data_IF_504850992671
#
_entry.id   IF_504850992671
#
_cell.length_a   1.000
_cell.length_b   1.000
_cell.length_c   1.000
_cell.angle_alpha   90.00
_cell.angle_beta   90.00
_cell.angle_gamma   90.00
#
_symmetry.space_group_name_H-M   'P 1'
#
loop_
_entity.id
_entity.type
_entity.pdbx_description
1 polymer ?
#
# COMPACT_ATOMS: atom_id res chain seq x y z
N UNK A 1 -29.39 38.33 -0.42
CA UNK A 1 -28.43 39.46 -1.44
C UNK A 1 -27.51 38.18 -1.94
N UNK A 2 -27.92 38.06 -3.58
CA UNK A 2 -26.94 37.42 -4.43
C UNK A 2 -25.78 36.40 -4.28
N UNK A 3 -26.29 34.93 -4.59
CA UNK A 3 -25.70 34.10 -5.34
C UNK A 3 -24.76 34.47 -6.33
N UNK A 4 -23.69 33.52 -5.82
CA UNK A 4 -22.44 33.25 -6.99
C UNK A 4 -22.00 32.08 -7.35
N UNK A 5 -22.79 31.59 -7.94
CA UNK A 5 -22.37 30.31 -8.64
C UNK A 5 -21.36 30.40 -10.09
N UNK A 6 -19.99 29.50 -10.39
CA UNK A 6 -19.39 29.32 -11.81
C UNK A 6 -18.17 29.92 -11.68
N UNK A 7 -16.68 29.47 -11.85
CA UNK A 7 -16.96 28.62 -13.20
C UNK A 7 -15.92 27.66 -12.73
N UNK A 8 -16.69 26.34 -13.14
CA UNK A 8 -15.69 24.79 -14.24
C UNK A 8 -15.10 25.51 -14.89
N UNK A 9 -13.18 25.45 -14.88
CA UNK A 9 -12.72 25.49 -15.48
C UNK A 9 -11.70 24.18 -15.29
N UNK A 10 -12.35 23.14 -16.40
CA UNK A 10 -11.29 21.67 -16.56
C UNK A 10 -10.26 22.66 -17.67
N UNK A 11 -9.52 22.49 -17.63
CA UNK A 11 -8.37 22.09 -18.39
C UNK A 11 -7.75 20.97 -18.51
N UNK A 12 -8.33 20.07 -19.05
CA UNK A 12 -7.62 18.56 -19.41
C UNK A 12 -6.23 18.67 -20.79
N UNK A 13 -5.59 18.97 -20.41
CA UNK A 13 -3.81 18.68 -21.30
C UNK A 13 -3.96 17.28 -20.89
N UNK A 14 -3.93 16.42 -21.67
CA UNK A 14 -3.81 15.39 -22.10
C UNK A 14 -2.56 15.13 -23.10
N UNK A 15 -1.27 14.61 -22.35
CA UNK A 15 -0.56 14.58 -23.18
C UNK A 15 0.49 13.41 -22.57
N UNK A 16 1.08 12.41 -23.76
CA UNK A 16 1.77 11.23 -23.48
C UNK A 16 1.54 10.03 -23.00
N UNK A 17 1.24 9.35 -24.08
CA UNK A 17 1.93 7.93 -24.09
C UNK A 17 3.26 7.77 -24.17
N UNK A 18 3.56 7.29 -22.56
CA UNK A 18 5.19 6.80 -22.54
C UNK A 18 5.03 5.38 -22.02
N UNK A 19 5.05 4.48 -22.18
CA UNK A 19 5.54 3.39 -22.26
C UNK A 19 7.15 3.24 -21.68
N UNK A 20 6.91 2.84 -20.24
CA UNK A 20 8.40 2.39 -19.71
C UNK A 20 8.16 1.09 -18.60
N UNK A 21 8.14 -0.12 -19.62
CA UNK A 21 8.06 -1.09 -18.79
C UNK A 21 9.72 -1.68 -18.14
N UNK A 22 9.70 -1.22 -17.07
CA UNK A 22 10.42 -1.46 -15.94
C UNK A 22 10.58 -2.74 -15.40
N UNK A 23 11.35 -3.61 -16.00
CA UNK A 23 11.52 -5.18 -15.80
C UNK A 23 12.37 -5.16 -14.65
N UNK A 24 11.11 -4.92 -13.81
CA UNK A 24 11.84 -5.68 -11.66
C UNK A 24 12.49 -7.13 -12.10
N UNK A 25 13.87 -7.32 -12.22
CA UNK A 25 14.26 -8.78 -12.17
C UNK A 25 14.16 -9.27 -10.76
N UNK A 26 13.98 -10.87 -10.96
CA UNK A 26 13.63 -11.10 -9.76
C UNK A 26 14.91 -11.72 -8.89
N UNK A 27 14.69 -11.58 -7.47
CA UNK A 27 15.62 -12.67 -6.76
C UNK A 27 14.61 -13.57 -6.04
N UNK A 28 14.39 -15.01 -6.92
CA UNK A 28 14.46 -16.15 -6.26
C UNK A 28 13.40 -17.19 -7.26
N UNK A 29 13.76 -17.02 -8.53
CA UNK A 29 13.39 -17.65 -9.61
C UNK A 29 13.81 -18.99 -9.24
N UNK A 30 13.45 -20.21 -8.38
CA UNK A 30 13.69 -21.25 -8.09
C UNK A 30 13.76 -22.29 -9.18
N UNK A 31 14.67 -22.25 -10.15
CA UNK A 31 14.87 -23.07 -11.60
C UNK A 31 14.61 -24.43 -11.36
N UNK A 32 13.49 -24.68 -11.52
CA UNK A 32 13.26 -26.45 -12.10
C UNK A 32 12.56 -26.37 -13.40
N UNK A 33 13.07 -26.21 -14.55
CA UNK A 33 12.71 -25.89 -16.05
C UNK A 33 13.17 -26.53 -16.62
N UNK A 34 12.62 -27.81 -17.19
CA UNK A 34 12.56 -28.69 -18.15
C UNK A 34 12.27 -28.26 -18.98
N UNK A 35 13.33 -27.64 -20.59
CA UNK A 35 12.92 -27.45 -21.89
C UNK A 35 12.41 -28.01 -22.31
N UNK A 36 11.09 -27.68 -22.84
CA UNK A 36 9.98 -28.56 -23.22
C UNK A 36 8.14 -28.51 -22.62
N UNK A 37 7.69 -27.94 -21.81
CA UNK A 37 6.64 -27.90 -21.36
C UNK A 37 6.17 -26.68 -22.16
N UNK A 38 5.56 -27.01 -23.05
CA UNK A 38 3.77 -25.90 -23.26
C UNK A 38 3.05 -25.43 -22.31
N UNK A 39 3.59 -24.23 -22.21
CA UNK A 39 2.76 -22.95 -21.37
C UNK A 39 1.36 -23.18 -20.70
N UNK A 40 1.20 -24.58 -20.85
CA UNK A 40 -0.56 -24.81 -20.08
C UNK A 40 -0.87 -23.99 -18.38
N UNK A 41 -1.06 -23.16 -18.64
CA UNK A 41 -1.72 -22.31 -17.42
C UNK A 41 -2.28 -22.89 -16.47
N UNK A 42 -2.28 -23.96 -15.16
CA UNK A 42 -3.58 -24.48 -15.06
C UNK A 42 -4.68 -24.00 -14.65
N UNK A 43 -5.89 -23.95 -15.19
CA UNK A 43 -7.25 -23.62 -14.49
C UNK A 43 -7.44 -24.12 -13.20
N UNK A 44 -6.91 -23.07 -12.21
CA UNK A 44 -6.93 -23.49 -10.73
C UNK A 44 -6.06 -22.80 -9.68
N UNK A 45 -5.08 -22.30 -10.52
CA UNK A 45 -3.74 -21.35 -9.68
C UNK A 45 -5.05 -20.07 -8.65
N UNK A 46 -4.82 -20.16 -7.25
CA UNK A 46 -5.46 -19.47 -6.67
C UNK A 46 -4.34 -18.10 -7.08
N UNK A 47 -5.10 -16.91 -7.67
CA UNK A 47 -4.52 -15.76 -7.57
C UNK A 47 -3.26 -14.84 -6.66
N UNK A 48 -2.30 -14.90 -7.48
CA UNK A 48 -0.87 -14.63 -5.89
C UNK A 48 -1.56 -13.46 -4.86
N UNK A 49 -1.31 -14.13 -3.63
CA UNK A 49 -2.08 -13.15 -2.11
C UNK A 49 -0.47 -12.45 -2.22
N UNK A 50 -1.23 -10.88 -2.11
CA UNK A 50 0.14 -9.71 -1.99
C UNK A 50 0.22 -10.47 -0.68
N UNK A 51 2.00 -10.71 0.01
CA UNK A 51 2.76 -10.94 0.77
C UNK A 51 4.20 -10.40 1.02
N UNK A 52 4.65 -9.63 1.72
CA UNK A 52 5.84 -9.22 2.46
C UNK A 52 5.90 -9.26 3.93
N UNK A 53 7.14 -9.63 4.26
CA UNK A 53 7.79 -8.97 5.41
C UNK A 53 8.19 -7.56 5.89
N UNK A 54 8.25 -6.85 6.69
CA UNK A 54 8.82 -5.80 7.43
C UNK A 54 8.30 -5.34 8.72
N UNK A 55 8.84 -4.39 8.74
CA UNK A 55 8.67 -3.06 9.57
C UNK A 55 6.83 -3.23 10.49
N UNK A 56 5.87 -3.28 9.28
CA UNK A 56 4.73 -2.92 9.28
C UNK A 56 3.88 -4.37 9.56
N UNK A 57 4.24 -5.55 8.92
CA UNK A 57 3.63 -6.93 9.38
C UNK A 57 4.25 -6.99 10.88
N UNK A 58 5.32 -6.75 10.94
CA UNK A 58 5.59 -7.11 12.83
C UNK A 58 5.10 -6.42 13.75
N UNK A 59 4.75 -5.15 13.62
CA UNK A 59 4.26 -4.20 14.06
C UNK A 59 2.30 -4.72 14.33
N UNK A 60 2.00 -4.82 13.42
CA UNK A 60 0.31 -5.45 13.40
C UNK A 60 0.54 -6.92 13.93
N UNK A 61 1.30 -7.98 13.64
CA UNK A 61 1.32 -9.07 14.33
C UNK A 61 1.40 -9.00 16.24
N UNK A 62 2.19 -7.93 16.52
CA UNK A 62 2.32 -7.64 17.93
C UNK A 62 1.30 -6.64 18.35
N UNK A 63 0.42 -6.09 17.36
CA UNK A 63 -0.89 -5.04 18.45
C UNK A 63 -1.59 -5.84 18.82
N UNK A 64 -1.63 -7.64 18.47
CA UNK A 64 -2.70 -8.54 19.72
C UNK A 64 -4.17 -8.28 19.12
N UNK A 65 -4.23 -7.42 17.61
CA UNK A 65 -5.91 -7.34 17.60
C UNK A 65 -5.98 -8.41 16.79
N UNK A 66 -7.70 -8.90 17.07
CA UNK A 66 -7.91 -10.02 16.66
C UNK A 66 -7.76 -10.07 14.76
N UNK A 67 -7.93 -9.51 14.17
CA UNK A 67 -7.77 -9.25 12.98
C UNK A 67 -6.19 -9.66 12.59
N UNK A 68 -5.26 -9.51 13.50
CA UNK A 68 -4.09 -9.55 13.35
C UNK A 68 -3.17 -10.92 13.01
N UNK A 69 -3.42 -11.31 11.78
CA UNK A 69 -2.78 -12.93 11.36
C UNK A 69 -1.24 -12.33 10.41
N UNK A 70 -0.90 -13.39 10.11
CA UNK A 70 0.15 -13.48 9.56
C UNK A 70 0.16 -13.19 8.02
N UNK A 71 -1.19 -13.78 7.60
CA UNK A 71 -1.58 -13.37 6.13
C UNK A 71 -1.96 -11.91 6.00
N UNK A 72 -2.90 -11.46 6.73
CA UNK A 72 -3.09 -10.21 6.88
C UNK A 72 -1.91 -9.30 6.57
N UNK A 73 -1.55 -9.56 7.95
CA UNK A 73 -0.43 -8.49 8.49
C UNK A 73 0.67 -8.55 7.02
N UNK A 74 1.22 -9.96 6.46
CA UNK A 74 1.62 -9.46 5.22
C UNK A 74 1.23 -8.82 4.02
N UNK A 75 -0.19 -9.28 4.06
CA UNK A 75 -0.70 -8.75 3.05
C UNK A 75 -0.66 -7.21 3.63
N UNK A 76 -0.82 -6.20 4.28
CA UNK A 76 -0.68 -5.21 4.74
C UNK A 76 0.49 -4.37 4.62
N UNK A 77 1.82 -5.26 4.94
CA UNK A 77 3.06 -5.16 4.61
C UNK A 77 3.49 -4.37 2.63
N UNK A 78 2.97 -5.46 2.04
CA UNK A 78 2.63 -5.43 0.90
C UNK A 78 2.83 -4.27 0.27
N UNK A 79 1.04 -4.37 0.66
CA UNK A 79 0.94 -2.96 0.42
C UNK A 79 1.38 -1.20 0.79
N UNK A 80 1.83 -1.59 2.06
CA UNK A 80 2.59 -0.43 2.49
C UNK A 80 3.62 -0.46 1.69
N UNK A 81 4.86 -1.22 1.10
CA UNK A 81 6.05 -1.40 0.46
C UNK A 81 5.73 -0.52 -0.91
N UNK A 82 4.30 -0.75 -1.75
CA UNK A 82 3.87 -0.21 -3.06
C UNK A 82 3.46 1.24 -2.57
N UNK A 83 3.14 1.81 -1.47
CA UNK A 83 2.49 3.31 -1.52
C UNK A 83 2.94 4.00 0.05
N UNK A 84 4.35 2.75 0.42
CA UNK A 84 4.86 4.53 1.61
C UNK A 84 6.02 4.17 1.51
N UNK A 85 6.94 5.52 1.51
CA UNK A 85 8.48 5.29 1.84
C UNK A 85 9.32 4.51 3.29
N UNK A 86 10.29 4.02 3.24
CA UNK A 86 10.41 3.42 4.41
C UNK A 86 10.80 4.16 5.46
N UNK A 87 10.82 5.71 5.29
CA UNK A 87 10.44 6.45 6.46
C UNK A 87 9.37 6.79 6.84
N UNK A 88 8.24 6.96 5.94
CA UNK A 88 6.96 6.87 6.44
C UNK A 88 6.41 5.52 7.03
N UNK A 89 6.98 4.29 6.62
CA UNK A 89 6.36 3.26 7.38
C UNK A 89 7.03 2.84 8.46
N UNK A 90 8.54 3.90 8.72
CA UNK A 90 8.81 3.55 10.15
C UNK A 90 8.08 4.71 11.27
N UNK A 91 7.84 5.47 10.60
CA UNK A 91 6.83 6.71 11.43
C UNK A 91 5.43 5.99 11.66
N UNK A 92 5.09 5.60 11.06
CA UNK A 92 3.75 4.57 11.16
C UNK A 92 4.06 3.39 11.90
N UNK A 93 4.99 2.67 12.06
CA UNK A 93 5.08 1.82 13.14
C UNK A 93 4.46 2.25 14.60
N UNK A 94 5.09 3.09 14.55
CA UNK A 94 4.58 3.73 16.43
C UNK A 94 2.76 3.27 16.54
N UNK A 95 2.11 3.46 15.42
CA UNK A 95 0.71 3.60 15.60
C UNK A 95 -0.27 2.75 16.05
N UNK A 96 0.64 1.60 15.75
CA UNK A 96 0.30 0.78 16.18
C UNK A 96 0.63 -0.19 17.55
N UNK A 97 1.50 0.53 18.32
CA UNK A 97 2.24 0.17 19.46
C UNK A 97 1.22 1.45 20.29
N UNK A 98 0.83 3.26 20.06
CA UNK A 98 0.18 3.90 20.32
C UNK A 98 -1.17 4.31 19.63
N UNK A 99 -2.06 4.06 19.23
CA UNK A 99 -3.21 4.60 18.84
C UNK A 99 -3.29 5.93 18.90
N UNK A 100 -2.73 6.53 20.04
CA UNK A 100 -3.23 8.32 20.49
C UNK A 100 -2.41 8.92 19.61
N UNK A 101 -0.97 8.31 19.25
CA UNK A 101 -0.02 9.29 18.30
C UNK A 101 -0.95 9.61 16.86
N UNK A 102 -1.15 8.62 16.81
CA UNK A 102 -2.24 8.45 15.54
C UNK A 102 -3.76 10.11 15.21
N UNK A 103 -4.15 9.91 16.69
CA UNK A 103 -4.89 11.26 16.60
C UNK A 103 -4.78 12.47 16.73
N UNK A 104 -3.07 12.68 17.02
CA UNK A 104 -2.47 13.70 17.28
C UNK A 104 -1.80 13.69 16.04
N UNK A 105 -1.51 13.40 15.15
CA UNK A 105 -1.21 13.05 13.79
C UNK A 105 -1.94 13.60 12.64
N UNK A 106 -3.14 13.07 13.01
CA UNK A 106 -4.76 13.69 12.15
C UNK A 106 -5.10 15.00 12.81
N UNK A 107 -4.63 15.66 14.04
CA UNK A 107 -5.21 17.16 13.89
C UNK A 107 -4.20 18.26 14.76
N UNK A 108 -2.84 17.36 13.79
CA UNK A 108 -1.72 18.34 13.96
C UNK A 108 -1.82 19.55 13.05
N UNK A 109 -1.84 20.27 13.20
CA UNK A 109 -1.60 22.03 12.25
C UNK A 109 -0.19 21.99 11.12
N UNK A 110 0.94 20.77 11.73
CA UNK A 110 1.56 21.39 10.57
C UNK A 110 1.51 20.41 9.21
N UNK A 111 2.18 20.90 8.28
CA UNK A 111 1.60 20.69 6.72
C UNK A 111 3.01 19.72 6.38
N UNK A 112 3.73 19.37 7.29
CA UNK A 112 5.03 18.19 6.87
C UNK A 112 3.68 16.69 7.44
N UNK A 113 3.27 16.77 9.02
CA UNK A 113 1.82 15.58 9.51
C UNK A 113 1.15 16.03 8.53
N UNK A 114 0.06 16.84 8.25
CA UNK A 114 -0.79 16.46 7.12
C UNK A 114 -0.30 15.53 5.56
N UNK A 115 0.93 16.20 5.68
CA UNK A 115 1.38 15.37 4.31
C UNK A 115 1.60 14.15 4.62
N UNK A 116 1.88 13.66 5.39
CA UNK A 116 2.34 12.22 6.08
C UNK A 116 0.70 11.39 6.53
N UNK A 117 0.14 12.48 7.03
CA UNK A 117 -1.26 11.82 7.37
C UNK A 117 -1.82 11.41 5.90
N UNK A 118 -2.06 11.86 5.09
CA UNK A 118 -2.56 12.06 3.81
C UNK A 118 -2.08 10.81 3.36
N UNK A 119 -0.41 10.44 3.03
CA UNK A 119 -0.26 9.52 2.51
C UNK A 119 -0.53 7.60 3.35
N UNK A 120 -0.39 8.03 4.65
CA UNK A 120 -1.63 7.17 5.52
C UNK A 120 -2.36 6.29 5.63
N UNK A 121 -2.98 7.41 5.27
CA UNK A 121 -4.70 7.36 5.41
C UNK A 121 -5.35 6.37 4.17
N UNK A 122 -4.46 7.02 2.83
CA UNK A 122 -4.84 6.31 1.52
C UNK A 122 -3.97 5.05 1.71
N UNK A 123 -2.89 4.45 2.51
CA UNK A 123 -2.42 3.56 2.35
C UNK A 123 -3.20 2.55 3.24
N UNK A 124 -3.75 2.81 4.69
CA UNK A 124 -5.04 2.56 5.48
C UNK A 124 -6.05 1.97 4.46
N UNK A 125 -6.90 2.89 3.80
CA UNK A 125 -7.74 2.63 2.60
C UNK A 125 -7.53 1.48 1.83
N UNK A 126 -6.47 1.17 1.29
CA UNK A 126 -5.81 0.32 -0.03
C UNK A 126 -6.03 -0.62 0.95
N UNK A 127 -4.76 -0.82 1.93
CA UNK A 127 -5.03 -2.17 2.58
C UNK A 127 -6.61 -2.65 3.03
N UNK A 128 -7.29 -2.03 3.29
CA UNK A 128 -8.71 -2.25 4.14
C UNK A 128 -9.58 -3.03 2.84
N UNK A 129 -9.16 -2.61 1.72
CA UNK A 129 -9.93 -3.08 0.37
C UNK A 129 -8.99 -4.62 0.17
N UNK A 130 -7.75 -4.50 -0.13
CA UNK A 130 -7.16 -5.73 -0.77
C UNK A 130 -6.61 -6.71 0.41
N UNK A 131 -7.13 -6.67 1.50
CA UNK A 131 -6.32 -7.59 3.06
C UNK A 131 -7.11 -7.79 3.81
N UNK A 132 -8.74 -8.33 3.59
CA UNK A 132 -9.86 -8.35 4.37
C UNK A 132 -9.73 -10.11 4.63
#
# INVERSE_FOLDING_TARGET
MIRLTALFSCLALLAACGGGGTRYSSYNATTYQSPGARMSTPLGQPAPKLFARGPIANACEASGRKQANRERCGCVQAVADMSLSNADQRRGVGFFNDPHSAQEMRTSASSSNEAFWKRWKAFGDQAGQLCG
#
